data_IF_720153283098
#
_entry.id   IF_720153283098
#
_cell.length_a   1.000
_cell.length_b   1.000
_cell.length_c   1.000
_cell.angle_alpha   90.00
_cell.angle_beta   90.00
_cell.angle_gamma   90.00
#
_symmetry.space_group_name_H-M   'P 1'
#
loop_
_entity.id
_entity.type
_entity.pdbx_description
1 polymer ?
#
# COMPACT_ATOMS: atom_id res chain seq x y z
N UNK A 1 13.76 -9.10 -0.49
CA UNK A 1 13.62 -7.71 -1.39
C UNK A 1 13.99 -6.56 -0.32
N UNK A 2 14.16 -5.74 -1.66
CA UNK A 2 15.35 -4.35 -1.03
C UNK A 2 14.97 -3.37 -2.23
N UNK A 3 14.39 -2.22 -1.26
CA UNK A 3 14.31 -0.57 -1.97
C UNK A 3 15.25 0.27 -1.48
N UNK A 4 15.24 0.89 -2.61
CA UNK A 4 16.36 1.82 -2.18
C UNK A 4 16.02 3.26 -2.95
N UNK A 5 15.71 4.43 -2.20
CA UNK A 5 15.45 6.02 -2.69
C UNK A 5 16.85 6.64 -2.86
N UNK A 6 17.02 7.44 -3.63
CA UNK A 6 17.82 8.75 -3.81
C UNK A 6 17.05 9.99 -4.44
N UNK A 7 18.17 11.03 -3.99
CA UNK A 7 17.71 12.14 -4.78
C UNK A 7 17.07 12.44 -6.33
N UNK A 8 16.16 12.80 -6.33
CA UNK A 8 15.15 12.66 -8.11
C UNK A 8 16.07 14.17 -8.85
N UNK A 9 15.93 14.67 -9.99
CA UNK A 9 16.28 15.90 -10.85
C UNK A 9 16.27 17.03 -10.68
N UNK A 10 14.69 16.65 -10.25
CA UNK A 10 13.15 17.72 -9.77
C UNK A 10 13.43 18.49 -8.41
N UNK A 11 13.85 19.60 -7.94
CA UNK A 11 13.24 19.79 -6.55
C UNK A 11 12.39 19.24 -5.38
N UNK A 12 12.29 18.38 -4.49
CA UNK A 12 12.04 17.59 -3.41
C UNK A 12 11.35 16.43 -4.76
N UNK A 13 12.49 16.02 -5.33
CA UNK A 13 12.02 14.44 -5.28
C UNK A 13 12.61 13.47 -5.39
N UNK A 14 12.33 12.09 -5.75
CA UNK A 14 12.58 10.92 -4.76
C UNK A 14 12.18 9.50 -6.42
N UNK A 15 13.85 9.18 -6.26
CA UNK A 15 14.04 7.90 -7.43
C UNK A 15 13.61 6.62 -6.51
N UNK A 16 13.02 6.03 -6.65
CA UNK A 16 12.59 4.53 -5.78
C UNK A 16 12.79 3.37 -6.65
N UNK A 17 14.30 2.39 -6.70
CA UNK A 17 14.24 1.25 -6.99
C UNK A 17 13.77 0.58 -6.21
N UNK A 18 12.90 0.01 -6.88
CA UNK A 18 11.79 -1.77 -6.53
C UNK A 18 11.96 -2.73 -7.30
N UNK A 19 12.92 -3.68 -7.47
CA UNK A 19 12.95 -4.74 -8.27
C UNK A 19 13.84 -4.07 -9.35
N UNK A 20 13.15 -4.36 -11.02
CA UNK A 20 13.85 -3.69 -11.63
C UNK A 20 13.13 -2.37 -12.54
N UNK A 21 12.32 -2.11 -11.96
CA UNK A 21 11.49 -0.44 -12.80
C UNK A 21 11.74 0.63 -11.47
N UNK A 22 12.21 1.86 -12.13
CA UNK A 22 12.88 3.09 -11.08
C UNK A 22 11.11 4.11 -11.06
N UNK A 23 11.03 4.14 -10.08
CA UNK A 23 9.42 4.85 -9.87
C UNK A 23 9.99 6.19 -9.44
N UNK A 24 9.14 7.18 -10.21
CA UNK A 24 9.45 8.70 -9.61
C UNK A 24 8.42 8.80 -8.71
N UNK A 25 8.96 9.09 -7.34
CA UNK A 25 8.53 9.72 -6.60
C UNK A 25 8.28 11.50 -6.12
N UNK A 26 7.41 11.84 -5.53
CA UNK A 26 7.19 13.48 -5.43
C UNK A 26 6.88 14.08 -3.99
N UNK A 27 7.41 14.80 -3.19
CA UNK A 27 6.02 15.25 -1.98
C UNK A 27 4.80 15.32 -2.58
N UNK A 28 4.03 15.23 -1.68
CA UNK A 28 2.68 15.04 -1.79
C UNK A 28 2.65 16.63 -2.16
N UNK A 29 1.22 17.06 -3.01
CA UNK A 29 1.15 18.52 -3.23
C UNK A 29 0.41 18.96 -2.06
N UNK A 30 -0.22 18.73 -0.65
CA UNK A 30 -0.32 19.53 -0.01
C UNK A 30 0.77 19.60 0.90
N UNK A 31 1.80 19.46 0.69
CA UNK A 31 3.18 19.33 1.09
C UNK A 31 4.42 19.96 0.28
N UNK A 32 3.78 21.03 -0.54
CA UNK A 32 4.67 21.29 -2.07
C UNK A 32 5.11 20.54 -2.97
N UNK A 33 4.89 19.28 -3.06
CA UNK A 33 5.21 18.71 -4.66
C UNK A 33 4.35 19.09 -5.56
N UNK A 34 5.36 18.85 -6.82
CA UNK A 34 4.64 19.48 -7.86
C UNK A 34 3.16 18.83 -8.57
N UNK A 35 2.88 17.97 -7.75
CA UNK A 35 1.86 16.71 -7.94
C UNK A 35 1.54 16.37 -9.68
N UNK A 36 3.09 15.99 -10.23
CA UNK A 36 3.07 15.68 -10.95
C UNK A 36 3.64 13.92 -11.37
N UNK A 37 3.64 13.41 -9.94
CA UNK A 37 4.07 12.14 -10.06
C UNK A 37 3.42 11.54 -8.60
N UNK A 38 3.54 10.25 -7.99
CA UNK A 38 2.92 9.34 -7.31
C UNK A 38 3.22 9.81 -6.12
N UNK A 39 2.82 10.43 -4.68
CA UNK A 39 3.88 10.54 -3.99
C UNK A 39 4.16 9.56 -2.81
N UNK A 40 4.78 9.27 -1.78
CA UNK A 40 5.16 8.54 -1.18
C UNK A 40 3.95 7.39 -0.84
N UNK A 41 3.01 8.86 -0.42
CA UNK A 41 1.76 8.19 0.32
C UNK A 41 0.65 7.04 -0.84
N UNK A 42 0.58 7.48 -1.69
CA UNK A 42 0.28 6.48 -3.06
C UNK A 42 1.27 5.43 -3.54
N UNK A 43 2.11 5.16 -3.19
CA UNK A 43 2.92 3.96 -3.27
C UNK A 43 2.89 3.32 -2.29
N UNK A 44 2.56 3.76 -1.20
CA UNK A 44 1.92 2.66 0.03
C UNK A 44 0.86 2.09 -0.26
N UNK A 45 -0.06 2.68 -0.67
CA UNK A 45 -1.40 2.44 -0.92
C UNK A 45 -1.58 1.19 -1.89
N UNK A 46 -0.52 1.76 -3.41
CA UNK A 46 -0.66 0.63 -3.94
C UNK A 46 0.33 -0.26 -4.10
N UNK A 47 1.35 -0.46 -3.09
CA UNK A 47 1.80 -1.36 -2.87
C UNK A 47 1.23 -2.61 -1.84
N UNK A 48 0.23 -1.78 -0.98
CA UNK A 48 -0.72 -2.83 -0.25
C UNK A 48 -1.68 -3.12 -0.82
N UNK A 49 -2.27 -2.53 -1.88
CA UNK A 49 -3.65 -3.00 -3.26
C UNK A 49 -3.15 -3.78 -4.12
N UNK A 50 -1.68 -3.79 -4.10
CA UNK A 50 -1.08 -5.07 -5.31
C UNK A 50 -0.63 -6.08 -4.38
N UNK A 51 -0.54 -6.55 -3.07
CA UNK A 51 -0.01 -7.57 -1.84
C UNK A 51 -1.39 -7.92 -2.17
N UNK A 52 -2.28 -7.44 -1.65
CA UNK A 52 -4.00 -7.43 -0.74
C UNK A 52 -4.04 -8.62 -2.57
N UNK A 53 -4.21 -8.00 -3.86
CA UNK A 53 -4.95 -8.37 -4.64
C UNK A 53 -4.34 -9.60 -5.03
N UNK A 54 -2.69 -9.72 -5.63
CA UNK A 54 -2.07 -10.81 -5.57
C UNK A 54 -2.44 -11.71 -4.76
N UNK A 55 -2.59 -11.94 -2.91
CA UNK A 55 -2.48 -12.72 -2.04
C UNK A 55 -4.01 -13.22 -2.40
N UNK A 56 -5.12 -12.48 -2.60
CA UNK A 56 -6.14 -13.14 -3.13
C UNK A 56 -6.07 -14.02 -4.43
N UNK A 57 -5.51 -13.58 -5.53
CA UNK A 57 -5.42 -14.81 -6.81
C UNK A 57 -4.89 -16.13 -5.82
N UNK A 58 -3.95 -15.88 -5.18
CA UNK A 58 -3.08 -17.29 -5.00
C UNK A 58 -3.81 -17.87 -4.28
N UNK A 59 -4.70 -17.00 -3.04
CA UNK A 59 -5.90 -18.36 -2.22
C UNK A 59 -6.70 -18.52 -2.99
N UNK A 60 -7.49 -17.96 -3.81
CA UNK A 60 -8.53 -18.19 -4.84
C UNK A 60 -8.63 -19.93 -5.41
N UNK A 61 -6.93 -19.36 -6.35
CA UNK A 61 -6.39 -20.79 -6.77
C UNK A 61 -6.28 -21.91 -5.79
N UNK A 62 -5.89 -21.96 -5.18
CA UNK A 62 -5.36 -22.49 -3.95
C UNK A 62 -6.83 -23.11 -3.27
N UNK A 63 -7.70 -22.67 -3.65
CA UNK A 63 -8.82 -23.66 -2.86
C UNK A 63 -9.73 -23.79 -4.37
N UNK A 64 -9.16 -23.92 -5.59
CA UNK A 64 -9.84 -24.01 -6.79
C UNK A 64 -10.99 -23.41 -6.80
N UNK A 65 -11.14 -22.09 -6.64
CA UNK A 65 -12.00 -20.94 -6.90
C UNK A 65 -11.86 -20.33 -8.43
N UNK A 66 -12.29 -20.55 -9.73
CA UNK A 66 -12.20 -20.13 -10.71
C UNK A 66 -12.74 -18.68 -10.44
N UNK A 67 -11.60 -17.71 -10.20
CA UNK A 67 -12.26 -16.26 -10.26
C UNK A 67 -11.86 -15.62 -12.00
N UNK A 68 -13.07 -14.87 -12.61
CA UNK A 68 -12.67 -14.24 -13.60
C UNK A 68 -11.99 -13.18 -13.40
N UNK A 69 -12.17 -12.70 -12.78
CA UNK A 69 -11.75 -11.00 -12.08
C UNK A 69 -11.73 -10.99 -10.73
N UNK A 70 -10.28 -10.48 -10.00
CA UNK A 70 -10.14 -9.62 -8.88
C UNK A 70 -9.65 -7.92 -8.97
N UNK A 71 -10.57 -7.69 -8.41
CA UNK A 71 -10.09 -6.41 -8.15
C UNK A 71 -9.40 -5.87 -6.67
N UNK A 72 -8.99 -4.98 -6.25
CA UNK A 72 -8.54 -3.93 -5.02
C UNK A 72 -8.39 -2.63 -5.00
N UNK A 73 -9.22 -1.86 -4.40
CA UNK A 73 -9.38 -0.60 -4.33
C UNK A 73 -8.82 -0.29 -2.60
N UNK A 74 -7.83 0.77 -2.76
CA UNK A 74 -7.07 1.52 -1.36
C UNK A 74 -7.05 2.64 -1.32
N UNK A 75 -7.95 3.83 -0.44
CA UNK A 75 -7.95 4.87 0.10
C UNK A 75 -7.55 5.11 1.39
N UNK A 76 -6.47 5.86 1.82
CA UNK A 76 -6.16 6.47 2.80
C UNK A 76 -6.44 7.80 3.13
N UNK A 77 -6.30 8.46 4.76
CA UNK A 77 -6.66 9.55 5.48
C UNK A 77 -5.67 10.18 5.89
N UNK A 78 -5.26 11.18 5.15
CA UNK A 78 -3.79 11.88 5.91
C UNK A 78 -4.29 13.53 6.30
N UNK A 79 -3.45 13.94 7.49
CA UNK A 79 -3.94 15.28 8.16
C UNK A 79 -2.51 15.91 7.95
N UNK A 80 -2.12 16.82 6.93
CA UNK A 80 -1.15 17.15 7.15
C UNK A 80 -0.48 18.02 7.94
N UNK A 81 -1.39 18.83 9.00
CA UNK A 81 -0.90 19.31 10.15
C UNK A 81 0.09 19.04 10.66
N UNK A 82 0.34 17.73 11.01
CA UNK A 82 1.29 16.65 11.89
C UNK A 82 2.82 16.63 11.12
N UNK A 83 2.52 15.99 9.76
CA UNK A 83 3.68 16.22 8.66
C UNK A 83 4.45 17.37 8.92
N UNK A 84 3.54 18.82 8.33
CA UNK A 84 3.66 20.35 8.04
C UNK A 84 4.73 20.71 9.69
N UNK A 85 4.52 20.02 10.93
CA UNK A 85 4.71 20.46 12.20
C UNK A 85 4.01 22.03 12.71
N UNK A 86 2.29 21.62 12.04
CA UNK A 86 1.41 23.03 11.85
C UNK A 86 1.26 22.74 13.49
N UNK A 87 0.45 21.40 13.74
CA UNK A 87 -0.19 21.36 15.00
C UNK A 87 -0.06 20.06 15.73
N UNK A 88 1.14 19.44 16.82
CA UNK A 88 2.05 19.03 17.70
C UNK A 88 0.74 17.52 17.91
N UNK A 89 -0.30 17.68 17.99
CA UNK A 89 -1.57 16.65 18.28
C UNK A 89 -1.99 16.11 17.32
N UNK A 90 -1.30 16.62 16.11
CA UNK A 90 -1.89 15.60 15.00
C UNK A 90 -0.82 14.71 14.44
N UNK A 91 -1.20 13.33 14.85
CA UNK A 91 -0.61 12.50 14.21
C UNK A 91 0.20 12.36 12.85
N UNK A 92 1.77 12.31 12.83
CA UNK A 92 2.43 11.95 11.45
C UNK A 92 1.74 10.42 10.97
N UNK A 93 1.45 10.63 9.38
CA UNK A 93 0.97 9.17 8.91
C UNK A 93 -0.65 9.33 8.82
N UNK A 94 -1.13 7.82 7.97
CA UNK A 94 -1.89 7.40 7.86
C UNK A 94 -2.74 7.43 8.99
N UNK A 95 -4.25 8.05 8.89
CA UNK A 95 -4.94 8.29 10.32
C UNK A 95 -5.99 6.97 10.12
N UNK A 96 -6.21 6.22 8.90
CA UNK A 96 -7.10 5.51 8.22
C UNK A 96 -6.76 4.95 6.71
N UNK A 97 -6.86 3.81 6.41
CA UNK A 97 -6.55 2.75 5.39
C UNK A 97 -8.01 2.33 5.16
N UNK A 98 -8.56 2.11 4.11
CA UNK A 98 -9.63 1.41 3.54
C UNK A 98 -9.34 0.26 2.57
N UNK A 99 -9.81 -0.76 2.28
CA UNK A 99 -9.58 -1.60 1.51
C UNK A 99 -10.88 -2.65 0.89
N UNK A 100 -11.16 -2.34 -0.25
CA UNK A 100 -12.79 -2.76 -0.86
C UNK A 100 -12.19 -3.76 -2.06
N UNK A 101 -12.04 -5.32 -2.04
CA UNK A 101 -12.05 -6.39 -3.02
C UNK A 101 -13.59 -6.10 -3.56
N UNK A 102 -13.01 -6.23 -5.15
CA UNK A 102 -14.15 -6.85 -6.01
C UNK A 102 -13.75 -8.29 -6.52
N UNK A 103 -14.03 -9.13 -6.15
CA UNK A 103 -14.54 -10.64 -6.78
C UNK A 103 -15.24 -10.83 -7.87
N UNK A 104 -14.82 -10.89 -8.81
CA UNK A 104 -15.99 -12.11 -10.36
C UNK A 104 -15.98 -13.25 -9.90
N UNK A 105 -16.49 -13.76 -9.56
CA UNK A 105 -16.23 -16.02 -9.26
C UNK A 105 -17.55 -16.49 -9.87
N UNK A 106 -18.15 -16.66 -10.68
CA UNK A 106 -19.49 -17.55 -11.14
C UNK A 106 -19.16 -18.45 -10.33
N UNK A 107 -19.97 -18.94 -9.55
CA UNK A 107 -20.61 -20.69 -8.76
C UNK A 107 -19.29 -20.53 -7.65
N UNK A 108 -19.29 -19.75 -6.97
CA UNK A 108 -18.62 -19.41 -6.13
C UNK A 108 -19.26 -19.35 -4.68
N UNK A 109 -19.50 -20.34 -3.22
CA UNK A 109 -20.52 -20.21 -2.32
C UNK A 109 -20.09 -19.51 -1.69
N UNK A 110 -20.99 -19.40 -0.42
CA UNK A 110 -20.83 -18.80 0.56
C UNK A 110 -19.53 -19.12 1.55
N UNK A 111 -19.52 -20.03 1.68
CA UNK A 111 -18.53 -20.88 2.93
C UNK A 111 -17.00 -20.18 1.97
N UNK A 112 -17.09 -20.77 0.57
CA UNK A 112 -15.41 -20.85 -0.03
C UNK A 112 -15.54 -18.72 -0.26
N UNK A 113 -16.68 -17.95 -0.16
CA UNK A 113 -16.19 -16.72 0.03
C UNK A 113 -15.74 -15.99 1.08
N UNK A 114 -16.07 -16.66 1.91
CA UNK A 114 -16.06 -16.21 3.72
C UNK A 114 -14.16 -17.00 4.16
N UNK A 115 -14.05 -18.13 3.55
CA UNK A 115 -12.54 -18.29 3.70
C UNK A 115 -11.91 -18.34 3.07
N UNK A 116 -12.23 -17.38 1.56
CA UNK A 116 -11.04 -16.70 0.46
C UNK A 116 -10.87 -15.55 1.21
N UNK A 117 -11.92 -14.26 2.15
CA UNK A 117 -11.94 -13.20 2.92
C UNK A 117 -10.88 -13.31 3.79
N UNK A 118 -10.94 -14.82 4.43
CA UNK A 118 -10.25 -14.89 5.94
C UNK A 118 -8.58 -15.22 5.38
N UNK A 119 -8.60 -16.12 4.78
CA UNK A 119 -6.86 -16.24 4.16
C UNK A 119 -6.71 -15.16 3.53
N UNK A 120 -7.39 -14.65 2.79
CA UNK A 120 -7.05 -13.02 2.21
C UNK A 120 -6.12 -12.21 2.91
N UNK A 121 -7.09 -11.99 3.95
CA UNK A 121 -6.52 -10.92 5.17
C UNK A 121 -5.43 -11.31 6.05
N UNK A 122 -5.17 -12.42 6.15
CA UNK A 122 -4.73 -13.17 6.99
C UNK A 122 -2.90 -12.80 5.96
N UNK A 123 -3.15 -13.74 5.19
CA UNK A 123 -1.72 -13.58 4.13
C UNK A 123 -1.22 -12.72 3.56
N UNK A 124 -1.67 -11.82 3.28
CA UNK A 124 -1.02 -10.33 2.91
C UNK A 124 -0.55 -10.11 3.76
N UNK A 125 0.96 -9.77 3.37
CA UNK A 125 1.94 -9.32 3.73
C UNK A 125 2.41 -7.87 4.89
N UNK A 126 2.00 -7.31 3.33
CA UNK A 126 1.24 -5.41 3.61
C UNK A 126 0.51 -5.66 4.50
N UNK A 127 -0.76 -5.95 4.07
CA UNK A 127 -1.59 -6.00 4.94
C UNK A 127 -1.57 -6.34 6.75
N UNK A 128 -0.82 -7.22 6.89
CA UNK A 128 -0.15 -7.80 8.15
C UNK A 128 0.43 -6.73 8.57
N UNK A 129 1.55 -6.68 8.20
CA UNK A 129 2.84 -5.35 8.29
C UNK A 129 2.20 -4.23 8.90
N UNK A 130 1.39 -3.24 8.17
CA UNK A 130 0.27 -2.43 8.87
C UNK A 130 -0.23 -2.57 9.91
N UNK A 131 -0.92 -3.76 9.96
CA UNK A 131 -2.25 -3.83 11.64
C UNK A 131 -1.19 -4.15 12.33
N UNK A 132 0.29 -4.76 12.35
CA UNK A 132 1.01 -5.46 13.53
C UNK A 132 2.34 -4.75 12.79
N UNK A 133 3.26 -4.09 13.45
CA UNK A 133 4.43 -3.14 13.04
C UNK A 133 5.45 -4.28 13.49
N UNK A 134 6.15 -4.96 12.54
CA UNK A 134 7.32 -5.39 13.09
C UNK A 134 8.31 -4.45 13.69
N UNK A 135 9.36 -4.55 14.20
CA UNK A 135 10.72 -4.19 14.94
C UNK A 135 10.85 -3.22 13.80
N UNK A 136 10.99 -1.66 13.76
CA UNK A 136 11.90 -1.06 12.88
C UNK A 136 13.21 -0.46 13.37
N UNK A 137 14.18 -0.72 13.19
CA UNK A 137 15.27 -0.11 13.73
C UNK A 137 15.81 1.21 12.21
N UNK A 138 16.38 2.22 13.17
CA UNK A 138 16.55 3.02 12.05
C UNK A 138 18.34 3.65 12.84
N UNK A 139 18.64 3.92 11.10
CA UNK A 139 19.81 3.94 11.78
C UNK A 139 20.66 5.04 10.64
N UNK A 140 21.58 5.84 11.23
CA UNK A 140 22.40 7.00 10.37
C UNK A 140 23.56 7.05 9.82
N UNK A 141 24.23 7.57 9.17
CA UNK A 141 25.28 7.37 8.68
C UNK A 141 25.41 8.51 8.44
N UNK A 142 26.39 9.39 8.32
CA UNK A 142 27.47 10.33 8.32
C UNK A 142 26.96 11.06 6.81
#
# INVERSE_FOLDING_TARGET
MRATGTEGEAPIACSVEVGRAIHQAQAHKGTGGAGTAACSGDMLLGALAACAQVTCQMVAAAMGIDAERIGVEVEGDLDLRGTLGIDPDTPVGFQSIRLRFEVDAPGLDAAQLESLREKTTRYCVVLATLREAPPIEVTWGP
#
